data_IF_355735817859
#
_entry.id   IF_355735817859
#
_cell.length_a   1.000
_cell.length_b   1.000
_cell.length_c   1.000
_cell.angle_alpha   90.00
_cell.angle_beta   90.00
_cell.angle_gamma   90.00
#
_symmetry.space_group_name_H-M   'P 1'
#
loop_
_entity.id
_entity.type
_entity.pdbx_description
1 polymer ?
#
# COMPACT_ATOMS: atom_id res chain seq x y z
N UNK A 1 6.76 -17.96 -7.26
CA UNK A 1 6.56 -17.83 -8.71
C UNK A 1 6.13 -17.23 -9.88
N UNK A 2 6.28 -16.71 -10.86
CA UNK A 2 5.47 -15.77 -11.62
C UNK A 2 5.70 -16.23 -12.71
N UNK A 3 4.37 -16.38 -13.58
CA UNK A 3 4.31 -16.45 -15.19
C UNK A 3 3.62 -16.05 -15.94
N UNK A 4 3.56 -15.84 -17.07
CA UNK A 4 2.63 -14.63 -18.26
C UNK A 4 3.62 -14.70 -19.77
N UNK A 5 2.47 -14.34 -19.76
CA UNK A 5 2.76 -14.23 -21.98
C UNK A 5 3.90 -13.71 -22.24
N UNK A 6 3.28 -12.02 -22.99
CA UNK A 6 5.08 -11.34 -22.94
C UNK A 6 5.39 -10.44 -22.45
N UNK A 7 6.70 -10.25 -22.24
CA UNK A 7 7.53 -9.53 -21.89
C UNK A 7 8.10 -8.28 -22.68
N UNK A 8 7.98 -7.36 -22.01
CA UNK A 8 8.88 -6.01 -22.78
C UNK A 8 9.30 -5.60 -21.88
N UNK A 9 10.55 -5.09 -22.04
CA UNK A 9 11.66 -4.77 -21.24
C UNK A 9 11.70 -3.12 -22.30
N UNK A 10 12.13 -2.06 -21.81
CA UNK A 10 12.03 -0.74 -22.40
C UNK A 10 12.55 0.24 -21.13
N UNK A 11 13.31 1.81 -21.69
CA UNK A 11 14.12 2.39 -20.98
C UNK A 11 13.01 3.14 -19.89
N UNK A 12 13.61 3.86 -18.78
CA UNK A 12 12.31 4.82 -17.56
C UNK A 12 11.19 5.67 -19.16
N UNK A 13 12.14 6.09 -19.79
CA UNK A 13 11.53 7.01 -20.82
C UNK A 13 9.98 6.58 -21.93
N UNK A 14 10.41 5.54 -22.24
CA UNK A 14 9.85 4.97 -23.11
C UNK A 14 8.47 4.33 -22.52
N UNK A 15 8.83 3.91 -20.97
CA UNK A 15 7.43 3.63 -20.34
C UNK A 15 6.98 4.49 -20.01
N UNK A 16 7.09 5.60 -19.80
CA UNK A 16 6.32 7.18 -19.67
C UNK A 16 5.35 7.42 -20.89
N UNK A 17 6.30 7.54 -22.33
CA UNK A 17 5.80 7.73 -23.25
C UNK A 17 4.90 6.44 -23.99
N UNK A 18 4.77 5.41 -23.42
CA UNK A 18 3.58 4.47 -24.17
C UNK A 18 2.96 4.61 -22.95
N UNK A 19 2.67 4.81 -21.93
CA UNK A 19 1.59 4.79 -21.20
C UNK A 19 2.09 3.65 -19.64
N UNK A 20 3.18 2.88 -20.00
CA UNK A 20 3.29 2.41 -18.89
C UNK A 20 3.28 2.50 -17.23
N UNK A 21 3.81 3.77 -17.43
CA UNK A 21 3.57 4.42 -15.95
C UNK A 21 3.15 5.45 -16.35
N UNK A 22 2.49 6.03 -15.42
CA UNK A 22 2.22 7.50 -15.79
C UNK A 22 2.97 8.73 -15.24
N UNK A 23 3.90 8.48 -14.45
CA UNK A 23 5.02 9.28 -14.52
C UNK A 23 6.28 8.85 -14.14
N UNK A 24 7.61 9.63 -14.05
CA UNK A 24 8.35 9.41 -13.87
C UNK A 24 8.53 8.88 -12.33
N UNK A 25 8.80 8.08 -11.53
CA UNK A 25 9.69 7.91 -10.01
C UNK A 25 10.46 8.91 -9.60
N UNK A 26 10.43 9.47 -8.50
CA UNK A 26 11.39 10.36 -8.05
C UNK A 26 13.35 9.36 -8.00
N UNK A 27 14.25 10.34 -8.60
CA UNK A 27 15.51 9.41 -9.06
C UNK A 27 15.89 9.76 -7.63
N UNK A 28 16.38 8.25 -6.97
CA UNK A 28 16.98 8.53 -5.68
C UNK A 28 18.75 7.92 -5.93
N UNK A 29 19.59 8.49 -5.32
CA UNK A 29 21.26 8.39 -5.58
C UNK A 29 21.81 6.80 -5.90
N UNK A 30 20.49 6.05 -5.21
CA UNK A 30 21.07 4.41 -5.44
C UNK A 30 20.65 4.18 -6.50
N UNK A 31 19.83 4.21 -7.73
CA UNK A 31 19.20 4.18 -8.81
C UNK A 31 20.23 4.45 -10.21
N UNK A 32 19.91 3.20 -10.79
CA UNK A 32 21.03 3.06 -11.93
C UNK A 32 20.96 4.16 -12.72
N UNK A 33 21.33 4.64 -13.97
CA UNK A 33 21.41 5.77 -14.93
C UNK A 33 20.45 5.30 -15.58
N UNK A 34 20.44 3.99 -16.11
CA UNK A 34 19.85 3.43 -17.12
C UNK A 34 18.15 2.41 -16.33
N UNK A 35 17.77 2.89 -15.52
CA UNK A 35 17.00 1.76 -14.89
C UNK A 35 15.69 1.52 -16.32
N UNK A 36 16.03 0.20 -16.56
CA UNK A 36 15.04 -0.77 -17.14
C UNK A 36 13.87 -0.72 -16.81
N UNK A 37 12.41 -0.60 -17.07
CA UNK A 37 11.18 -1.05 -17.04
C UNK A 37 10.75 -2.27 -17.91
N UNK A 38 9.99 -3.12 -17.04
CA UNK A 38 9.58 -4.28 -17.31
C UNK A 38 7.86 -4.05 -17.23
N UNK A 39 7.18 -4.35 -18.43
CA UNK A 39 5.90 -4.82 -18.60
C UNK A 39 5.89 -6.11 -19.03
N UNK A 40 5.18 -6.95 -17.91
CA UNK A 40 4.65 -8.06 -18.14
C UNK A 40 2.98 -8.13 -18.13
N UNK A 41 2.36 -9.13 -19.48
CA UNK A 41 1.32 -9.62 -19.77
C UNK A 41 0.86 -10.71 -18.74
N UNK A 42 -0.33 -10.82 -18.81
CA UNK A 42 -1.29 -12.26 -18.32
C UNK A 42 -0.37 -13.03 -17.17
N UNK A 43 -0.30 -12.05 -16.32
CA UNK A 43 0.74 -12.31 -14.95
C UNK A 43 -0.08 -13.40 -13.93
N UNK A 44 0.26 -14.57 -13.68
CA UNK A 44 -0.41 -14.94 -12.30
C UNK A 44 1.02 -15.33 -11.84
N UNK A 45 0.92 -15.03 -10.19
CA UNK A 45 1.83 -15.12 -9.40
C UNK A 45 1.22 -15.97 -8.16
N UNK A 46 1.91 -16.20 -7.43
CA UNK A 46 2.05 -16.87 -6.04
C UNK A 46 3.48 -17.09 -5.24
N UNK A 47 3.12 -16.95 -3.98
CA UNK A 47 4.22 -17.89 -3.09
C UNK A 47 4.32 -19.14 -2.77
N UNK A 48 3.43 -19.72 -3.12
CA UNK A 48 3.25 -21.41 -2.94
C UNK A 48 4.40 -21.79 -3.81
N UNK A 49 4.89 -23.04 -3.34
CA UNK A 49 5.87 -23.58 -3.66
C UNK A 49 5.27 -25.31 -4.52
N UNK A 50 4.05 -25.53 -4.20
CA UNK A 50 3.04 -26.66 -4.28
C UNK A 50 2.79 -26.43 -6.07
N UNK A 51 2.91 -27.59 -6.75
CA UNK A 51 2.40 -27.85 -8.36
C UNK A 51 1.39 -27.42 -8.32
N UNK A 52 0.52 -27.39 -7.22
CA UNK A 52 -0.54 -26.93 -7.37
C UNK A 52 -0.92 -25.66 -6.65
N UNK A 53 -0.59 -24.78 -6.66
CA UNK A 53 -0.90 -23.28 -5.54
C UNK A 53 -2.06 -22.96 -4.94
N UNK A 54 -1.96 -23.05 -3.69
CA UNK A 54 -2.99 -23.17 -2.70
C UNK A 54 -3.85 -21.65 -3.20
N UNK A 55 -3.19 -20.85 -3.14
CA UNK A 55 -3.69 -19.23 -3.61
C UNK A 55 -2.84 -18.78 -4.89
N UNK A 56 -3.18 -17.91 -5.80
CA UNK A 56 -2.67 -17.01 -7.05
C UNK A 56 -3.12 -15.60 -6.83
N UNK A 57 -2.50 -14.68 -7.43
CA UNK A 57 -2.72 -13.27 -8.29
C UNK A 57 -2.94 -13.64 -9.19
N UNK A 58 -4.24 -13.41 -10.23
CA UNK A 58 -4.10 -13.17 -11.57
C UNK A 58 -3.93 -11.73 -12.12
N UNK A 59 -3.78 -11.25 -12.84
CA UNK A 59 -3.75 -9.61 -13.35
C UNK A 59 -3.28 -9.59 -14.80
N UNK A 60 -3.90 -8.92 -15.63
CA UNK A 60 -3.82 -8.69 -16.99
C UNK A 60 -2.29 -7.81 -17.14
N UNK A 61 -1.78 -7.16 -16.59
CA UNK A 61 -0.72 -6.37 -16.64
C UNK A 61 0.62 -6.52 -15.27
N UNK A 62 1.45 -6.72 -15.24
CA UNK A 62 2.55 -5.88 -14.03
C UNK A 62 3.59 -5.34 -14.66
N UNK A 63 4.00 -4.11 -13.92
CA UNK A 63 5.31 -3.80 -14.52
C UNK A 63 5.86 -3.38 -13.07
N UNK A 64 7.10 -3.77 -13.32
CA UNK A 64 8.38 -4.19 -12.54
C UNK A 64 9.38 -3.15 -12.23
N UNK A 65 9.08 -1.91 -11.78
CA UNK A 65 10.44 -0.46 -11.55
C UNK A 65 11.55 -1.46 -10.37
N UNK A 66 12.71 -1.71 -10.78
CA UNK A 66 13.93 -2.13 -10.49
C UNK A 66 14.48 -1.50 -9.14
N UNK A 67 14.66 -2.35 -8.13
CA UNK A 67 14.86 -1.44 -6.75
C UNK A 67 14.05 -0.50 -5.96
N UNK A 68 12.44 -0.40 -6.54
CA UNK A 68 11.47 0.51 -5.99
C UNK A 68 10.42 -0.19 -5.98
N UNK A 69 9.62 -0.89 -6.94
CA UNK A 69 8.39 -1.88 -6.80
C UNK A 69 7.84 -2.19 -7.51
N UNK A 70 7.02 -3.15 -7.40
CA UNK A 70 6.12 -3.97 -8.64
C UNK A 70 4.87 -3.64 -8.64
N UNK A 71 4.24 -3.05 -9.48
CA UNK A 71 2.59 -2.71 -10.02
C UNK A 71 1.66 -3.77 -10.52
N UNK A 72 1.29 -4.61 -9.74
CA UNK A 72 0.23 -5.56 -10.24
C UNK A 72 -1.31 -4.77 -10.44
N UNK A 73 -1.44 -4.75 -11.72
CA UNK A 73 -2.35 -3.71 -11.94
C UNK A 73 -3.92 -4.86 -12.13
N UNK A 74 -4.77 -4.17 -11.40
CA UNK A 74 -6.47 -4.88 -10.81
C UNK A 74 -5.97 -6.30 -10.99
N UNK A 75 -5.18 -6.89 -9.70
CA UNK A 75 -5.38 -8.10 -9.83
C UNK A 75 -7.10 -8.98 -9.46
N UNK A 76 -6.68 -10.14 -8.99
CA UNK A 76 -8.25 -11.29 -8.83
C UNK A 76 -7.42 -12.42 -8.12
N UNK A 77 -7.84 -12.35 -6.86
CA UNK A 77 -7.18 -13.19 -5.80
C UNK A 77 -7.82 -14.52 -6.38
N UNK A 78 -6.95 -15.60 -6.59
CA UNK A 78 -7.83 -17.29 -6.15
C UNK A 78 -7.31 -17.68 -4.63
N UNK A 79 -8.08 -18.62 -4.64
CA UNK A 79 -7.60 -19.78 -3.27
C UNK A 79 -8.78 -20.87 -4.36
N UNK A 80 -7.47 -21.58 -4.90
CA UNK A 80 -7.68 -22.69 -5.75
C UNK A 80 -7.95 -22.61 -6.86
N UNK A 81 -8.87 -22.37 -7.34
CA UNK A 81 -9.65 -22.04 -8.61
C UNK A 81 -10.66 -21.15 -8.64
N UNK A 82 -11.07 -20.94 -7.45
CA UNK A 82 -11.98 -20.17 -7.16
C UNK A 82 -11.58 -18.65 -6.91
N UNK A 83 -11.96 -17.92 -7.57
CA UNK A 83 -12.04 -16.17 -7.45
C UNK A 83 -12.65 -15.57 -6.34
N UNK A 84 -11.96 -15.44 -5.47
CA UNK A 84 -12.48 -14.91 -4.04
C UNK A 84 -12.57 -13.11 -4.13
N UNK A 85 -11.51 -12.65 -4.41
CA UNK A 85 -11.90 -10.91 -4.73
C UNK A 85 -11.55 -10.77 -5.58
N UNK A 86 -11.88 -9.14 -6.29
CA UNK A 86 -11.02 -8.52 -7.29
C UNK A 86 -10.88 -7.11 -6.85
N UNK A 87 -9.13 -6.88 -6.69
CA UNK A 87 -9.12 -5.43 -6.45
C UNK A 87 -9.28 -4.27 -7.26
N UNK A 88 -9.97 -3.42 -6.85
CA UNK A 88 -10.73 -2.43 -7.37
C UNK A 88 -9.45 -1.55 -7.86
N UNK A 89 -7.71 -1.22 -7.19
CA UNK A 89 -7.05 -0.59 -7.69
C UNK A 89 -5.88 -1.42 -7.93
N UNK A 90 -4.86 -0.82 -8.00
CA UNK A 90 -3.61 -1.58 -8.56
C UNK A 90 -3.06 -2.35 -6.77
N UNK A 91 -2.47 -3.16 -7.30
CA UNK A 91 -1.68 -3.31 -6.28
C UNK A 91 0.02 -3.04 -5.95
N UNK A 92 0.07 -2.48 -5.60
CA UNK A 92 1.61 -1.80 -5.23
C UNK A 92 2.80 -2.73 -4.22
N UNK A 93 3.77 -3.46 -4.95
CA UNK A 93 4.42 -4.62 -3.68
C UNK A 93 5.80 -4.00 -3.58
N UNK A 94 5.86 -2.93 -3.06
CA UNK A 94 7.27 -2.77 -2.60
C UNK A 94 8.59 -4.12 -2.63
N UNK A 95 9.98 -3.32 -3.32
CA UNK A 95 10.71 -4.44 -3.48
C UNK A 95 11.73 -4.28 -2.39
N UNK A 96 11.63 -4.04 -0.99
CA UNK A 96 12.69 -3.28 0.06
C UNK A 96 11.57 -3.51 1.55
N UNK A 97 11.90 -3.53 2.17
CA UNK A 97 11.83 -4.08 3.90
C UNK A 97 10.53 -3.58 4.17
N UNK A 98 9.70 -2.68 3.67
CA UNK A 98 8.63 -2.18 4.14
C UNK A 98 7.65 -2.69 3.78
N UNK A 99 6.52 -2.14 4.17
CA UNK A 99 4.98 -3.16 4.41
C UNK A 99 4.31 -3.04 3.31
N UNK A 100 3.20 -4.08 2.84
CA UNK A 100 2.83 -4.44 1.80
C UNK A 100 1.89 -3.43 1.13
N UNK A 101 1.56 -3.58 0.44
CA UNK A 101 0.27 -2.84 -0.25
C UNK A 101 -0.94 -2.88 0.41
N UNK A 102 -2.36 -2.32 0.49
CA UNK A 102 -3.22 -2.44 0.90
C UNK A 102 -3.61 -3.78 0.37
N UNK A 103 -3.70 -4.86 1.57
CA UNK A 103 -4.57 -6.56 1.28
C UNK A 103 -5.83 -6.73 2.55
N UNK A 104 -6.44 -7.38 2.28
CA UNK A 104 -7.93 -7.80 2.75
C UNK A 104 -7.15 -8.63 3.81
N UNK A 105 -7.92 -8.63 4.90
CA UNK A 105 -8.02 -9.43 6.48
C UNK A 105 -8.87 -9.46 7.37
N UNK A 106 -9.28 -10.35 8.04
CA UNK A 106 -10.11 -10.77 8.74
C UNK A 106 -9.79 -10.57 10.18
N UNK A 107 -10.87 -10.48 10.68
CA UNK A 107 -10.49 -10.37 12.57
C UNK A 107 -11.87 -10.26 13.24
N UNK A 108 -11.59 -11.37 14.80
CA UNK A 108 -12.33 -11.26 15.64
C UNK A 108 -12.01 -10.67 16.63
N UNK A 109 -13.28 -10.06 17.29
CA UNK A 109 -13.04 -9.70 18.59
C UNK A 109 -14.48 -9.72 19.52
N UNK A 110 -14.35 -9.68 20.77
CA UNK A 110 -15.84 -10.21 21.51
C UNK A 110 -17.14 -9.19 21.62
N UNK A 111 -16.41 -8.40 21.62
CA UNK A 111 -17.14 -7.09 21.63
C UNK A 111 -17.67 -6.35 20.75
N UNK A 112 -17.33 -6.46 19.42
CA UNK A 112 -17.72 -6.15 18.02
C UNK A 112 -18.16 -7.51 16.76
N UNK A 113 -17.21 -8.72 17.51
CA UNK A 113 -17.61 -9.48 16.76
C UNK A 113 -16.88 -10.51 15.26
N UNK A 114 -16.98 -10.61 14.23
CA UNK A 114 -16.56 -11.04 13.02
C UNK A 114 -15.62 -9.82 12.08
N UNK A 115 -15.30 -9.16 11.91
CA UNK A 115 -14.75 -8.28 11.03
C UNK A 115 -13.92 -8.56 9.95
N UNK A 116 -14.43 -8.08 8.56
CA UNK A 116 -13.09 -7.93 7.12
C UNK A 116 -13.05 -6.40 6.85
N UNK A 117 -11.26 -6.92 6.63
CA UNK A 117 -11.11 -5.15 6.34
C UNK A 117 -10.25 -5.15 5.09
N UNK A 118 -9.53 -3.98 5.14
CA UNK A 118 -8.46 -3.82 4.19
C UNK A 118 -7.14 -2.87 4.94
N UNK A 119 -6.11 -3.59 4.96
CA UNK A 119 -4.78 -2.90 6.18
C UNK A 119 -3.88 -2.81 4.40
N UNK A 120 -3.07 -1.71 4.67
CA UNK A 120 -1.78 -1.47 4.28
C UNK A 120 -1.37 -0.26 3.52
N UNK A 121 -0.71 -0.05 2.70
CA UNK A 121 -0.51 1.36 1.92
C UNK A 121 -0.77 1.67 0.60
N UNK A 122 -1.38 3.02 0.18
CA UNK A 122 -1.61 3.11 -1.02
C UNK A 122 -0.66 4.34 -1.79
N UNK A 123 -0.17 4.33 -2.49
CA UNK A 123 0.93 5.23 -3.12
C UNK A 123 -0.10 5.91 -4.09
N UNK A 124 0.04 7.46 -3.25
CA UNK A 124 -0.60 8.12 -4.04
C UNK A 124 0.53 8.75 -5.12
N UNK A 125 1.23 8.85 -6.21
CA UNK A 125 2.20 9.10 -6.46
C UNK A 125 2.93 10.57 -6.35
N UNK A 126 2.75 11.50 -6.41
CA UNK A 126 3.78 12.81 -6.27
C UNK A 126 3.73 13.31 -4.72
N UNK A 127 2.10 13.22 -4.58
CA UNK A 127 1.65 13.66 -3.42
C UNK A 127 2.22 12.58 -1.99
N UNK A 128 2.46 11.44 -1.77
CA UNK A 128 2.80 10.84 -0.94
C UNK A 128 2.69 9.44 -0.70
N UNK A 129 2.30 8.54 0.67
CA UNK A 129 2.08 7.41 1.15
C UNK A 129 1.06 7.92 2.05
N UNK A 130 -0.21 6.98 1.83
CA UNK A 130 -1.15 6.95 3.04
C UNK A 130 -1.13 4.88 3.67
N UNK A 131 -0.83 5.12 4.60
CA UNK A 131 -1.37 4.08 5.46
C UNK A 131 -2.98 3.99 5.86
N UNK A 132 -3.59 2.73 5.33
CA UNK A 132 -4.59 2.77 5.41
C UNK A 132 -5.03 1.73 6.55
N UNK A 133 -5.57 1.70 7.22
CA UNK A 133 -6.50 0.07 7.91
C UNK A 133 -7.88 0.88 8.37
N UNK A 134 -8.92 -0.12 7.83
CA UNK A 134 -10.27 -0.13 7.46
C UNK A 134 -10.93 -1.45 8.00
N UNK A 135 -11.61 -1.32 8.70
CA UNK A 135 -12.28 -2.96 9.14
C UNK A 135 -13.67 -2.46 9.60
N UNK A 136 -14.72 -3.34 8.49
CA UNK A 136 -16.12 -3.48 8.76
C UNK A 136 -16.09 -4.87 9.82
N UNK A 137 -17.21 -4.17 11.18
CA UNK A 137 -17.28 -5.40 12.23
C UNK A 137 -19.01 -5.93 12.19
N UNK A 138 -19.65 -7.47 12.46
CA UNK A 138 -20.69 -7.74 12.57
C UNK A 138 -21.56 -7.62 12.63
N UNK A 139 -21.29 -6.13 14.05
CA UNK A 139 -21.94 -5.64 14.65
C UNK A 139 -22.61 -4.11 14.56
N UNK A 140 -22.43 -3.90 12.84
CA UNK A 140 -22.70 -2.72 12.13
C UNK A 140 -21.71 -1.81 12.39
N UNK A 141 -20.64 -2.14 12.91
CA UNK A 141 -19.54 -1.13 13.31
C UNK A 141 -18.46 -0.90 12.17
N UNK A 142 -17.72 0.05 12.57
CA UNK A 142 -16.35 0.05 11.59
C UNK A 142 -15.50 0.83 12.55
N UNK A 143 -14.23 0.73 12.24
CA UNK A 143 -13.27 1.32 12.53
C UNK A 143 -12.31 1.79 11.19
N UNK A 144 -11.62 2.50 11.11
CA UNK A 144 -10.43 3.09 10.47
C UNK A 144 -8.99 3.83 10.97
N UNK A 145 -8.15 3.77 10.58
CA UNK A 145 -6.48 4.37 10.64
C UNK A 145 -6.32 4.71 9.64
N UNK A 146 -6.22 6.19 9.14
CA UNK A 146 -5.28 6.47 8.16
C UNK A 146 -4.54 7.42 8.73
N UNK A 147 -3.17 7.23 8.16
CA UNK A 147 -2.07 7.84 8.29
C UNK A 147 -1.35 8.25 7.05
N UNK A 148 -1.04 9.42 6.91
CA UNK A 148 -0.03 10.11 5.66
C UNK A 148 0.92 10.39 6.52
N UNK A 149 2.21 10.55 5.65
CA UNK A 149 3.41 10.99 5.51
C UNK A 149 4.11 11.05 4.73
N UNK A 150 4.67 12.43 4.51
CA UNK A 150 5.50 13.24 3.62
C UNK A 150 6.05 14.06 3.69
N UNK A 151 7.51 13.38 3.11
CA UNK A 151 8.99 14.23 3.02
C UNK A 151 9.03 15.52 2.50
N UNK A 152 9.10 16.87 2.93
CA UNK A 152 8.91 18.13 2.72
C UNK A 152 10.45 18.51 2.06
N UNK A 153 11.10 18.71 2.85
CA UNK A 153 12.88 19.30 2.96
C UNK A 153 13.72 17.74 3.81
N UNK A 154 14.95 17.81 3.42
CA UNK A 154 15.58 17.11 4.45
C UNK A 154 15.67 16.93 5.84
N UNK A 155 15.25 15.78 6.06
CA UNK A 155 14.52 15.66 7.79
C UNK A 155 13.81 15.96 8.17
N UNK A 156 12.26 16.55 7.60
CA UNK A 156 11.69 17.61 8.10
C UNK A 156 10.23 16.58 7.22
N UNK A 157 9.02 15.68 7.94
CA UNK A 157 8.05 15.75 7.31
C UNK A 157 7.02 16.18 7.77
N UNK A 158 5.94 16.07 7.09
CA UNK A 158 4.92 16.66 7.38
C UNK A 158 3.93 15.69 7.49
N UNK A 159 2.98 15.51 8.61
CA UNK A 159 2.00 14.26 9.03
C UNK A 159 0.92 14.43 8.86
N UNK A 160 -0.21 13.45 8.80
CA UNK A 160 -1.71 13.90 9.03
C UNK A 160 -2.06 12.18 9.41
N UNK A 161 -2.73 12.18 10.73
CA UNK A 161 -3.09 11.26 11.15
C UNK A 161 -4.61 11.05 11.66
N UNK A 162 -5.50 10.40 11.62
CA UNK A 162 -7.04 10.54 11.29
C UNK A 162 -7.59 8.60 12.19
N UNK A 163 -7.84 8.96 12.91
CA UNK A 163 -8.33 7.47 13.97
C UNK A 163 -9.39 7.22 14.17
N UNK A 164 -10.70 6.57 13.36
CA UNK A 164 -11.67 6.70 13.94
C UNK A 164 -11.96 4.43 14.89
N UNK A 165 -11.77 4.65 15.81
CA UNK A 165 -11.63 3.57 16.52
C UNK A 165 -13.15 3.59 17.82
N UNK A 166 -13.41 2.35 18.02
CA UNK A 166 -14.07 2.59 18.94
C UNK A 166 -14.11 2.34 20.25
N UNK A 167 -14.00 3.12 21.11
CA UNK A 167 -13.60 3.52 22.85
C UNK A 167 -14.82 2.94 23.71
N UNK A 168 -14.39 1.68 23.97
CA UNK A 168 -15.08 1.51 25.14
C UNK A 168 -15.88 2.09 26.39
N UNK A 169 -14.94 2.98 27.23
CA UNK A 169 -15.06 3.77 28.11
C UNK A 169 -16.09 5.05 28.00
N UNK A 170 -16.16 6.02 27.07
CA UNK A 170 -17.24 6.51 26.42
C UNK A 170 -18.42 5.95 25.45
N UNK A 171 -18.21 4.66 24.96
CA UNK A 171 -18.93 3.67 24.16
C UNK A 171 -19.38 4.77 22.79
N UNK A 172 -17.86 5.58 22.56
CA UNK A 172 -18.29 6.65 21.04
C UNK A 172 -17.45 6.08 20.34
N UNK A 173 -17.98 6.14 18.88
CA UNK A 173 -17.09 6.01 17.58
C UNK A 173 -17.16 7.47 16.51
N UNK A 174 -15.93 8.30 17.00
CA UNK A 174 -15.51 9.27 16.02
C UNK A 174 -14.27 9.39 15.89
N UNK A 175 -14.09 10.16 14.74
CA UNK A 175 -12.85 10.65 14.17
C UNK A 175 -12.09 11.60 15.18
N UNK A 176 -11.00 11.18 15.19
CA UNK A 176 -9.49 12.13 16.16
C UNK A 176 -8.56 12.40 14.94
N UNK A 177 -8.66 13.80 14.59
CA UNK A 177 -7.69 13.48 13.35
C UNK A 177 -6.38 14.61 14.20
N UNK A 178 -5.22 14.29 13.76
CA UNK A 178 -4.00 14.74 13.91
C UNK A 178 -2.79 15.12 12.69
N UNK A 179 -3.08 16.37 12.88
CA UNK A 179 -1.81 16.75 12.09
C UNK A 179 -0.39 17.41 12.50
N UNK A 180 0.90 17.81 11.38
CA UNK A 180 2.24 18.79 12.14
C UNK A 180 2.85 18.01 11.51
N UNK A 181 4.24 18.55 12.08
CA UNK A 181 5.35 18.56 11.02
C UNK A 181 6.21 18.21 12.12
N UNK A 182 7.27 16.32 11.99
CA UNK A 182 8.22 15.85 12.48
C UNK A 182 9.37 16.29 11.63
N UNK A 183 10.15 16.51 12.21
CA UNK A 183 11.79 16.70 12.56
C UNK A 183 12.95 15.66 12.59
N UNK A 184 13.92 15.36 12.10
CA UNK A 184 14.95 14.00 12.73
C UNK A 184 16.02 14.31 12.64
N UNK A 185 17.12 15.42 13.01
CA UNK A 185 18.00 15.91 13.57
C UNK A 185 18.99 15.13 12.98
N UNK A 186 20.54 15.21 12.39
CA UNK A 186 21.10 14.51 12.14
C UNK A 186 22.13 13.15 13.24
N UNK A 187 21.98 14.15 14.39
CA UNK A 187 22.28 13.59 15.99
C UNK A 187 21.19 12.80 16.38
N UNK A 188 20.04 12.07 16.00
CA UNK A 188 19.47 11.39 16.31
C UNK A 188 18.18 12.60 17.53
N UNK A 189 17.98 13.37 17.45
CA UNK A 189 17.39 14.38 17.74
C UNK A 189 16.01 14.23 17.36
N UNK A 190 14.63 13.55 17.39
CA UNK A 190 12.97 13.51 16.92
C UNK A 190 12.62 14.81 17.52
N UNK A 191 12.02 15.99 16.93
CA UNK A 191 11.18 17.24 17.60
C UNK A 191 10.22 16.66 16.46
N UNK A 192 8.60 16.79 17.35
CA UNK A 192 7.17 16.83 16.75
C UNK A 192 6.02 18.25 17.25
N UNK A 193 5.99 19.07 16.20
CA UNK A 193 4.95 19.63 16.24
C UNK A 193 3.26 19.35 15.92
N UNK A 194 2.95 19.22 16.49
CA UNK A 194 1.28 18.93 16.46
C UNK A 194 0.01 19.63 16.67
N UNK A 195 -0.77 19.72 15.88
CA UNK A 195 -2.09 19.65 16.70
C UNK A 195 -3.08 18.72 16.39
N UNK A 196 -4.00 18.14 17.44
CA UNK A 196 -5.19 17.49 17.73
C UNK A 196 -6.03 18.09 17.73
N UNK A 197 -7.41 17.35 17.26
CA UNK A 197 -8.95 17.80 17.69
C UNK A 197 -9.05 17.46 18.79
N UNK A 198 -8.47 16.36 19.25
CA UNK A 198 -8.81 15.36 20.44
C UNK A 198 -7.60 14.69 20.35
N UNK A 199 -7.68 14.22 21.77
CA UNK A 199 -7.13 12.81 22.25
C UNK A 199 -7.75 11.91 22.74
N UNK A 200 -7.51 10.40 23.06
CA UNK A 200 -7.97 9.53 24.01
C UNK A 200 -7.66 8.95 25.04
#
# INVERSE_FOLDING_TARGET
FMQGNDVRVMPMEDAVKFGVLKSRPKKKKTDAEDEQITEWLNVTTTTCDFEKPHYRLKSKKVVIIPNKKMIIRRPRVYIGEKCIFTYPFDYVARLGPREQSLLPYFAYDSNKGMGGGLKGYVDLGTVGELKVNAIYWSDNMWEARLHFRREILQDLSVFMESNRLYDSDSKEIMWRPKWGLEYNAPNGWRGVLYQAQREL
#
